data_IF_939732922083
#
_entry.id   IF_939732922083
#
_cell.length_a   1.000
_cell.length_b   1.000
_cell.length_c   1.000
_cell.angle_alpha   90.00
_cell.angle_beta   90.00
_cell.angle_gamma   90.00
#
_symmetry.space_group_name_H-M   'P 1'
#
loop_
_entity.id
_entity.type
_entity.pdbx_description
1 polymer ?
#
# COMPACT_ATOMS: atom_id res chain seq x y z
N UNK A 1 14.59 2.25 -13.27
CA UNK A 1 13.02 2.79 -12.53
C UNK A 1 13.10 1.80 -11.63
N UNK A 2 12.75 2.06 -10.76
CA UNK A 2 12.23 0.93 -9.19
C UNK A 2 11.01 0.73 -9.59
N UNK A 3 10.57 -0.44 -9.79
CA UNK A 3 9.27 -0.77 -9.69
C UNK A 3 8.39 -0.36 -8.31
N UNK A 4 7.61 0.55 -8.24
CA UNK A 4 7.06 0.60 -7.29
C UNK A 4 5.85 -0.03 -6.68
N UNK A 5 6.00 -0.45 -5.49
CA UNK A 5 5.50 -1.59 -4.68
C UNK A 5 3.73 -2.08 -5.30
N UNK A 6 3.09 -2.99 -5.16
CA UNK A 6 1.59 -3.18 -6.08
C UNK A 6 1.02 -2.27 -4.47
N UNK A 7 1.44 -2.29 -3.25
CA UNK A 7 0.35 -2.07 -2.07
C UNK A 7 1.39 -1.53 -1.15
N UNK A 8 1.04 -0.17 -0.70
CA UNK A 8 1.57 0.67 0.85
C UNK A 8 0.71 1.37 1.44
N UNK A 9 1.19 1.56 2.16
CA UNK A 9 0.20 2.83 3.34
C UNK A 9 0.70 3.66 4.05
N UNK A 10 -0.19 4.43 3.52
CA UNK A 10 0.12 6.03 3.79
C UNK A 10 -0.66 6.48 5.18
N UNK A 11 0.06 7.63 5.68
CA UNK A 11 -0.93 8.47 7.06
C UNK A 11 -2.08 8.48 6.24
N UNK A 12 -3.56 8.98 7.05
CA UNK A 12 -4.50 9.59 6.64
C UNK A 12 -5.42 9.87 8.31
N UNK A 13 -4.55 11.10 8.60
CA UNK A 13 -5.46 11.87 9.41
C UNK A 13 -4.71 10.98 10.60
N UNK A 14 -5.88 10.41 11.27
CA UNK A 14 -5.51 9.62 12.53
C UNK A 14 -5.54 8.35 12.45
N UNK A 15 -5.70 7.52 10.94
CA UNK A 15 -5.67 6.36 10.60
C UNK A 15 -4.36 5.95 9.03
N UNK A 16 -4.26 4.85 9.63
CA UNK A 16 -3.44 4.23 7.84
C UNK A 16 -4.01 4.08 7.14
N UNK A 17 -4.06 4.25 5.94
CA UNK A 17 -4.93 3.83 4.44
C UNK A 17 -3.39 2.96 3.67
N UNK A 18 -4.30 2.00 3.30
CA UNK A 18 -3.55 0.52 2.69
C UNK A 18 -4.22 0.94 1.24
N UNK A 19 -2.96 1.46 0.04
CA UNK A 19 -3.18 1.78 -0.98
C UNK A 19 -2.84 1.00 -2.16
N UNK A 20 -3.37 0.21 -2.78
CA UNK A 20 -3.16 -0.06 -4.25
C UNK A 20 -2.80 0.62 -5.09
N UNK A 21 -1.40 0.17 -5.74
CA UNK A 21 -1.27 1.00 -6.56
C UNK A 21 -1.27 0.18 -7.97
N UNK A 22 -2.51 0.40 -9.31
CA UNK A 22 -2.18 -0.08 -10.14
C UNK A 22 -2.05 1.08 -11.40
N UNK A 23 -1.71 0.30 -12.58
CA UNK A 23 -0.98 1.04 -13.71
C UNK A 23 -2.59 1.81 -14.22
N UNK A 24 -2.26 3.05 -14.65
CA UNK A 24 -3.45 3.81 -15.40
C UNK A 24 -3.76 2.87 -16.60
N UNK A 25 -4.82 3.14 -17.23
CA UNK A 25 -5.24 2.65 -18.17
C UNK A 25 -4.60 3.25 -19.54
N UNK A 26 -3.85 4.06 -19.85
CA UNK A 26 -3.22 5.20 -20.54
C UNK A 26 -1.62 4.98 -20.35
N UNK A 27 -1.14 4.34 -19.50
CA UNK A 27 0.21 3.60 -19.67
C UNK A 27 1.30 5.14 -18.74
N UNK A 28 0.70 6.09 -18.57
CA UNK A 28 1.22 7.30 -18.43
C UNK A 28 1.63 7.80 -16.90
N UNK A 29 1.02 6.37 -15.86
CA UNK A 29 1.25 6.90 -14.30
C UNK A 29 0.54 5.72 -13.77
N UNK A 30 0.44 5.71 -12.42
CA UNK A 30 -0.56 5.11 -11.31
C UNK A 30 -1.31 5.49 -10.85
N UNK A 31 -2.90 5.20 -10.51
CA UNK A 31 -3.73 5.10 -10.18
C UNK A 31 -3.60 4.32 -8.51
N UNK A 32 -3.60 5.12 -7.63
CA UNK A 32 -3.69 4.38 -5.74
C UNK A 32 -5.31 4.51 -5.72
N UNK A 33 -5.72 3.31 -4.85
CA UNK A 33 -7.12 2.65 -4.46
C UNK A 33 -6.50 2.38 -3.42
N UNK A 34 -7.90 3.26 -2.65
CA UNK A 34 -7.52 3.24 -1.17
C UNK A 34 -8.53 1.79 -0.93
N UNK A 35 -7.85 1.01 -0.42
CA UNK A 35 -8.24 -0.76 -0.06
C UNK A 35 -9.17 -0.67 1.63
N UNK A 36 -8.16 -0.55 2.56
CA UNK A 36 -8.71 -0.69 3.86
C UNK A 36 -8.24 0.63 5.04
N UNK A 37 -8.37 0.38 5.89
CA UNK A 37 -7.50 1.38 6.66
C UNK A 37 -7.58 1.01 7.94
N UNK A 38 -6.48 1.12 8.92
CA UNK A 38 -6.20 1.18 10.35
C UNK A 38 -5.51 2.06 11.07
N UNK A 39 -6.36 2.05 12.51
CA UNK A 39 -5.65 2.86 13.42
C UNK A 39 -4.16 2.54 13.89
N UNK A 40 -3.66 1.56 13.58
CA UNK A 40 -2.14 1.41 13.97
C UNK A 40 -0.97 1.48 12.93
N UNK A 41 -0.18 1.61 13.00
CA UNK A 41 1.01 1.78 11.94
C UNK A 41 1.42 0.22 11.67
N UNK A 42 1.60 -0.22 12.55
CA UNK A 42 2.22 -1.73 12.20
C UNK A 42 1.03 -2.73 11.40
N UNK A 43 -0.22 -2.68 12.05
CA UNK A 43 -1.54 -3.37 11.04
C UNK A 43 -0.67 -3.11 9.82
N UNK A 44 -1.25 -1.84 9.50
CA UNK A 44 -1.14 -1.80 8.20
C UNK A 44 0.16 -1.68 7.49
N UNK A 45 1.37 -1.94 8.36
CA UNK A 45 2.57 -2.38 7.91
C UNK A 45 2.59 -4.00 7.43
N UNK A 46 1.94 -4.49 8.24
CA UNK A 46 1.65 -6.22 8.43
C UNK A 46 0.99 -6.35 7.12
N UNK A 47 -0.28 -5.78 6.98
CA UNK A 47 -0.83 -5.89 5.68
C UNK A 47 -0.35 -5.32 4.88
N UNK A 48 0.67 -4.71 4.67
CA UNK A 48 1.01 -4.20 3.17
C UNK A 48 2.08 -5.40 2.58
N UNK A 49 2.90 -5.80 3.98
CA UNK A 49 3.85 -6.95 3.81
C UNK A 49 3.61 -8.09 3.17
N UNK A 50 2.53 -8.13 3.55
CA UNK A 50 1.59 -9.97 3.52
C UNK A 50 0.84 -9.42 2.11
N UNK A 51 0.48 -8.76 1.40
CA UNK A 51 -0.30 -8.24 0.16
C UNK A 51 0.74 -8.16 -0.81
N UNK A 52 2.23 -7.77 -0.92
CA UNK A 52 3.38 -7.77 -1.35
C UNK A 52 4.15 -9.13 -1.28
N UNK A 53 3.21 -10.00 -0.12
CA UNK A 53 4.18 -11.31 -0.44
C UNK A 53 5.84 -11.16 0.30
N UNK A 54 5.93 -9.91 0.95
CA UNK A 54 7.25 -9.80 1.25
C UNK A 54 7.44 -10.48 3.16
N UNK A 55 7.99 -10.70 3.69
CA UNK A 55 9.01 -11.84 4.49
C UNK A 55 8.87 -10.11 6.00
N UNK A 56 8.03 -10.26 7.12
CA UNK A 56 7.36 -9.62 7.67
C UNK A 56 7.96 -10.17 9.03
N UNK A 57 8.85 -8.96 9.68
CA UNK A 57 9.83 -9.48 10.76
C UNK A 57 10.31 -10.85 10.95
N UNK A 58 12.02 -10.66 10.41
CA UNK A 58 12.82 -12.14 10.91
C UNK A 58 13.14 -12.32 12.10
#
# INVERSE_FOLDING_TARGET
>A
MKKQPEYTYERDGGIWAIIRWRKNSKGDGYVGEKMCTCIEQEDARFIVYKLNGWKYKS
#
